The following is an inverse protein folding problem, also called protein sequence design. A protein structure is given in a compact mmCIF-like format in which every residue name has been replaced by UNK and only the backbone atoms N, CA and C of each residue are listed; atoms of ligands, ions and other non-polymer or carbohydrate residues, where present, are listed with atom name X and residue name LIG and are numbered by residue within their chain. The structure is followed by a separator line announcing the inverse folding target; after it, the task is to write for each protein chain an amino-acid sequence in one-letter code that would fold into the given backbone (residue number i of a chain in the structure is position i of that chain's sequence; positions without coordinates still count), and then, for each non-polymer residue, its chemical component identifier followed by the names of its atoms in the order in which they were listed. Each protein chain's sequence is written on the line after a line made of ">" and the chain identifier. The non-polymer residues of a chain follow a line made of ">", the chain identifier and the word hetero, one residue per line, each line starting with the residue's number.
data_IF_999099512856
#
_entry.id   IF_999099512856
#
_cell.length_a   1.000
_cell.length_b   1.000
_cell.length_c   1.000
_cell.angle_alpha   90.00
_cell.angle_beta   90.00
_cell.angle_gamma   90.00
#
_symmetry.space_group_name_H-M   'P 1'
#
loop_
_entity.id
_entity.type
_entity.pdbx_description
1 polymer ?
#
# COMPACT_ATOMS: atom_id res chain seq x y z
N UNK A 1 -57.01 -39.79 -18.37
CA UNK A 1 -56.52 -38.45 -18.49
C UNK A 1 -56.59 -37.47 -17.69
N UNK A 2 -55.08 -37.27 -17.24
CA UNK A 2 -54.18 -36.58 -16.15
C UNK A 2 -53.46 -35.45 -16.55
N UNK A 3 -54.21 -34.04 -16.57
CA UNK A 3 -53.18 -32.73 -17.70
C UNK A 3 -52.70 -32.40 -16.51
N UNK A 4 -51.14 -32.71 -16.08
CA UNK A 4 -50.15 -32.07 -15.21
C UNK A 4 -49.74 -30.72 -15.57
N UNK A 5 -50.08 -29.98 -14.61
CA UNK A 5 -49.78 -28.32 -15.01
C UNK A 5 -48.19 -28.00 -14.87
N UNK A 6 -47.97 -27.41 -15.85
CA UNK A 6 -45.95 -27.00 -16.56
C UNK A 6 -46.12 -25.68 -15.49
N UNK A 7 -45.05 -26.12 -14.35
CA UNK A 7 -44.86 -24.92 -13.80
C UNK A 7 -44.11 -24.10 -14.22
N UNK A 8 -44.50 -22.47 -14.56
CA UNK A 8 -43.70 -21.61 -15.47
C UNK A 8 -42.11 -21.62 -14.42
N UNK A 9 -40.96 -21.83 -15.54
CA UNK A 9 -39.97 -21.82 -15.64
C UNK A 9 -39.38 -20.21 -15.44
N UNK A 10 -39.18 -19.94 -13.60
CA UNK A 10 -38.99 -18.51 -13.16
C UNK A 10 -38.11 -18.11 -14.47
N UNK A 11 -37.99 -16.90 -15.29
CA UNK A 11 -37.00 -16.49 -15.70
C UNK A 11 -36.07 -15.78 -14.56
N UNK A 12 -34.80 -16.06 -14.53
CA UNK A 12 -33.65 -15.14 -14.06
C UNK A 12 -33.35 -13.66 -14.54
N UNK A 13 -34.26 -12.98 -14.09
CA UNK A 13 -34.02 -11.35 -14.51
C UNK A 13 -32.43 -11.51 -14.66
N UNK A 14 -31.88 -11.15 -15.13
CA UNK A 14 -30.21 -10.60 -15.34
C UNK A 14 -30.69 -9.29 -14.61
N UNK A 15 -30.45 -9.50 -13.26
CA UNK A 15 -30.27 -7.67 -12.42
C UNK A 15 -29.59 -6.93 -12.77
N UNK A 16 -30.02 -6.02 -13.83
CA UNK A 16 -28.64 -5.14 -14.17
C UNK A 16 -28.47 -4.91 -12.67
N UNK A 17 -27.28 -5.40 -12.42
CA UNK A 17 -26.89 -4.99 -10.88
C UNK A 17 -26.68 -3.40 -11.31
N UNK A 18 -27.28 -2.99 -9.69
CA UNK A 18 -27.03 -1.13 -9.50
C UNK A 18 -25.70 -0.71 -9.80
N UNK A 19 -25.03 0.70 -10.47
CA UNK A 19 -24.20 0.67 -10.94
C UNK A 19 -23.17 1.08 -9.53
N UNK A 20 -23.70 1.58 -8.16
CA UNK A 20 -22.85 1.37 -7.10
C UNK A 20 -22.69 0.27 -6.58
N UNK A 21 -23.23 -1.24 -6.83
CA UNK A 21 -23.21 -2.46 -6.49
C UNK A 21 -21.81 -2.41 -7.41
N UNK A 22 -22.31 -2.44 -8.53
CA UNK A 22 -20.79 -2.74 -9.32
C UNK A 22 -19.59 -2.06 -9.30
N UNK A 23 -19.59 -0.83 -8.41
CA UNK A 23 -18.33 -0.09 -8.05
C UNK A 23 -18.19 -0.82 -7.52
N UNK A 24 -18.76 -0.68 -6.14
CA UNK A 24 -18.32 -1.46 -4.73
C UNK A 24 -17.59 -2.96 -5.14
N UNK A 25 -17.83 -3.48 -5.58
CA UNK A 25 -17.42 -4.49 -6.52
C UNK A 25 -16.02 -4.76 -6.88
N UNK A 26 -15.69 -3.94 -7.57
CA UNK A 26 -14.37 -2.94 -7.81
C UNK A 26 -13.45 -2.90 -7.17
N UNK A 27 -13.86 -2.10 -5.72
CA UNK A 27 -13.40 -1.81 -4.55
C UNK A 27 -12.64 -2.87 -4.03
N UNK A 28 -13.84 -3.82 -3.59
CA UNK A 28 -13.18 -5.16 -2.87
C UNK A 28 -12.04 -6.14 -3.39
N UNK A 29 -12.21 -6.13 -4.87
CA UNK A 29 -11.57 -6.66 -5.84
C UNK A 29 -10.42 -6.11 -5.39
N UNK A 30 -9.75 -4.87 -5.70
CA UNK A 30 -8.66 -3.73 -4.88
C UNK A 30 -8.24 -3.93 -3.64
N UNK A 31 -9.11 -3.88 -2.81
CA UNK A 31 -8.80 -3.74 -1.29
C UNK A 31 -8.32 -5.19 -1.40
N UNK A 32 -9.10 -6.35 -1.69
CA UNK A 32 -8.54 -7.68 -1.50
C UNK A 32 -7.06 -7.73 -2.06
N UNK A 33 -6.52 -7.39 -3.47
CA UNK A 33 -5.40 -7.54 -4.10
C UNK A 33 -4.53 -6.95 -3.12
N UNK A 34 -4.63 -5.33 -2.11
CA UNK A 34 -3.60 -4.72 -1.54
C UNK A 34 -3.68 -5.61 -0.44
N UNK A 35 -4.51 -5.67 0.72
CA UNK A 35 -4.78 -6.88 1.60
C UNK A 35 -4.20 -8.13 1.18
N UNK A 36 -4.00 -8.83 0.25
CA UNK A 36 -3.28 -10.15 0.24
C UNK A 36 -2.18 -10.12 0.40
N UNK A 37 -1.29 -9.00 -0.62
CA UNK A 37 0.12 -9.00 -0.81
C UNK A 37 0.34 -8.57 0.78
N UNK A 38 0.37 -7.73 1.17
CA UNK A 38 0.45 -7.23 2.38
C UNK A 38 0.58 -8.21 3.52
N UNK A 39 -0.48 -9.33 3.54
CA UNK A 39 -0.45 -10.25 4.37
C UNK A 39 1.18 -11.24 3.79
N UNK A 40 0.83 -11.41 2.69
CA UNK A 40 2.28 -12.39 2.29
C UNK A 40 3.07 -11.45 2.54
N UNK A 41 3.80 -10.25 2.39
CA UNK A 41 4.82 -9.69 2.75
C UNK A 41 4.68 -10.00 4.40
N UNK A 42 4.01 -9.64 5.32
CA UNK A 42 4.13 -9.69 6.49
C UNK A 42 4.62 -11.71 7.18
N UNK A 43 3.93 -12.31 6.45
CA UNK A 43 4.26 -13.93 6.49
C UNK A 43 5.75 -14.05 6.41
N UNK A 44 6.20 -13.65 5.26
CA UNK A 44 7.75 -14.02 4.91
C UNK A 44 8.67 -12.90 5.32
N UNK A 45 8.20 -11.95 5.58
CA UNK A 45 9.03 -10.64 6.06
C UNK A 45 9.62 -10.53 7.44
N UNK A 46 8.03 -10.82 8.38
CA UNK A 46 7.75 -10.78 9.24
C UNK A 46 7.88 -9.31 10.00
N UNK A 47 7.92 -8.14 8.98
CA UNK A 47 7.77 -6.45 9.31
C UNK A 47 6.50 -6.59 8.39
N UNK A 48 5.64 -5.16 8.67
CA UNK A 48 4.93 -4.77 7.77
C UNK A 48 4.86 -4.02 6.12
N UNK A 49 4.35 -4.26 5.56
CA UNK A 49 4.82 -3.41 4.21
C UNK A 49 4.94 -2.40 4.03
N UNK A 50 4.75 -1.31 4.89
CA UNK A 50 4.72 0.10 4.72
C UNK A 50 6.63 -0.21 5.56
N UNK A 51 7.25 -1.11 6.61
CA UNK A 51 8.70 -1.02 6.44
C UNK A 51 9.37 -1.72 5.96
N UNK A 52 9.24 -2.33 4.87
CA UNK A 52 9.13 -3.51 4.28
C UNK A 52 9.44 -2.26 2.56
N UNK A 53 8.63 -1.61 2.41
CA UNK A 53 8.80 -0.28 1.47
C UNK A 53 9.82 0.54 2.22
N UNK A 54 10.17 1.05 3.23
CA UNK A 54 11.49 1.81 3.83
C UNK A 54 12.37 1.64 3.48
N UNK A 55 12.69 0.05 4.39
CA UNK A 55 13.92 -0.92 4.36
C UNK A 55 14.46 -0.82 2.61
N UNK A 56 13.42 -0.83 1.48
CA UNK A 56 14.19 -1.11 -0.14
C UNK A 56 14.69 0.23 -0.23
N UNK A 57 13.83 1.29 0.12
CA UNK A 57 14.53 3.01 -0.44
C UNK A 57 15.96 2.82 0.66
N UNK A 58 15.89 2.69 1.73
CA UNK A 58 17.10 2.86 2.49
C UNK A 58 18.06 2.22 1.56
N UNK A 59 18.08 0.70 1.68
CA UNK A 59 18.63 0.05 0.93
C UNK A 59 19.12 -0.02 -0.42
N UNK A 60 18.13 1.00 -1.34
CA UNK A 60 18.69 1.71 -2.70
C UNK A 60 19.49 2.95 -2.84
N UNK A 61 19.52 3.69 -1.70
CA UNK A 61 19.69 4.86 -1.14
C UNK A 61 20.46 4.99 0.16
N UNK A 62 21.71 4.50 0.47
CA UNK A 62 22.38 4.07 1.64
C UNK A 62 23.19 6.01 1.84
N UNK A 63 22.87 5.70 3.04
CA UNK A 63 23.40 7.26 3.55
C UNK A 63 22.11 8.49 3.41
N UNK A 64 20.84 7.56 3.15
CA UNK A 64 19.29 8.75 3.34
C UNK A 64 19.12 9.35 4.61
N UNK A 65 18.75 10.23 4.25
CA UNK A 65 18.04 10.82 6.02
C UNK A 65 16.46 10.70 6.01
N UNK A 66 15.76 11.25 7.46
CA UNK A 66 14.37 10.86 7.19
C UNK A 66 13.88 11.48 6.48
N UNK A 67 13.65 12.66 6.53
CA UNK A 67 13.06 13.99 5.45
C UNK A 67 13.27 13.45 3.94
N UNK A 68 14.43 13.03 3.83
CA UNK A 68 14.16 12.17 2.38
C UNK A 68 13.55 10.94 1.88
N UNK A 69 13.60 9.88 3.29
CA UNK A 69 13.14 8.97 2.64
C UNK A 69 11.33 9.12 2.88
N UNK A 70 11.32 10.38 3.75
CA UNK A 70 9.54 10.88 3.44
C UNK A 70 9.24 11.51 2.07
N UNK A 71 9.93 11.51 2.05
CA UNK A 71 10.01 12.14 0.26
C UNK A 71 9.48 11.40 -0.47
N UNK A 72 10.82 10.27 -0.19
CA UNK A 72 10.87 9.12 -1.69
C UNK A 72 9.40 8.38 -0.98
N UNK A 73 8.44 8.43 -0.24
CA UNK A 73 7.60 7.69 0.38
C UNK A 73 6.07 8.21 -0.34
N UNK A 74 6.14 9.75 0.07
CA UNK A 74 5.41 10.37 -0.18
C UNK A 74 4.48 10.64 0.82
N UNK A 75 5.24 10.39 2.43
CA UNK A 75 4.26 10.65 3.52
C UNK A 75 4.71 11.32 4.63
N UNK A 76 4.44 11.71 5.66
CA UNK A 76 5.04 12.65 6.55
C UNK A 76 6.21 11.86 7.45
N UNK A 77 7.26 12.86 8.21
CA UNK A 77 8.30 13.01 8.18
C UNK A 77 7.91 12.13 9.46
N UNK A 78 7.37 12.24 10.44
CA UNK A 78 6.94 11.44 11.94
C UNK A 78 6.09 10.18 11.47
N UNK A 79 5.48 9.68 10.51
CA UNK A 79 5.03 8.49 9.81
C UNK A 79 6.51 8.21 9.36
N UNK A 80 7.81 8.37 8.24
CA UNK A 80 8.65 7.92 8.61
C UNK A 80 9.70 7.57 9.73
N UNK A 81 9.86 8.38 10.41
CA UNK A 81 10.41 8.13 11.78
C UNK A 81 9.80 6.91 12.37
N UNK A 82 8.53 6.82 12.50
CA UNK A 82 8.02 5.61 13.44
C UNK A 82 8.27 4.34 12.54
N UNK A 83 8.74 4.14 11.27
CA UNK A 83 8.91 3.28 10.46
C UNK A 83 10.01 2.65 10.97
N UNK A 84 10.77 4.15 10.98
CA UNK A 84 12.52 3.76 11.01
C UNK A 84 12.64 3.30 12.60
N UNK A 85 12.06 3.30 13.81
CA UNK A 85 12.05 3.15 14.69
C UNK A 85 12.14 1.26 15.24
N UNK A 86 11.27 0.93 13.86
CA UNK A 86 10.73 -0.42 14.14
C UNK A 86 11.96 -0.90 13.41
N UNK A 87 12.29 -0.32 12.34
CA UNK A 87 13.43 -1.13 11.53
C UNK A 87 14.62 -1.24 12.54
N UNK A 88 14.95 -0.17 12.92
CA UNK A 88 16.44 0.32 14.10
C UNK A 88 16.32 -1.10 14.88
N UNK A 89 15.19 -0.96 15.68
CA UNK A 89 14.70 -2.02 17.11
C UNK A 89 15.03 -3.42 16.71
N UNK A 90 14.74 -3.49 15.46
CA UNK A 90 14.78 -5.05 14.35
C UNK A 90 16.37 -5.52 13.98
N UNK A 91 17.24 -4.13 14.04
CA UNK A 91 18.61 -4.40 13.64
C UNK A 91 18.69 -4.69 11.99
N UNK A 92 17.59 -4.37 11.46
CA UNK A 92 17.91 -4.29 10.17
C UNK A 92 18.07 -2.77 8.92
N UNK A 93 17.75 -1.98 9.79
CA UNK A 93 18.77 -0.54 9.31
C UNK A 93 19.58 -0.07 10.93
N UNK A 94 20.83 0.80 10.22
CA UNK A 94 21.40 1.47 11.12
C UNK A 94 21.53 2.86 10.49
N UNK A 95 21.71 4.00 11.70
CA UNK A 95 22.09 4.65 11.66
C UNK A 95 23.22 5.25 11.97
N UNK A 96 24.08 5.98 11.09
CA UNK A 96 25.30 6.48 11.49
C UNK A 96 25.24 8.08 11.15
N UNK A 97 26.28 9.01 12.15
CA UNK A 97 26.49 10.50 12.26
C UNK A 97 27.77 10.79 11.41
N UNK A 98 27.48 11.23 10.32
CA UNK A 98 28.81 11.87 9.48
C UNK A 98 29.59 12.94 10.73
N UNK A 99 31.12 12.62 10.69
CA UNK A 99 31.75 13.80 11.73
C UNK A 99 31.58 15.37 11.12
N UNK A 100 31.57 15.89 10.53
CA UNK A 100 31.19 17.19 10.32
C UNK A 100 29.68 17.86 10.10
N UNK A 101 28.63 16.93 10.07
CA UNK A 101 27.24 17.93 10.68
C UNK A 101 26.66 15.89 11.49
N UNK A 102 26.83 16.46 12.92
CA UNK A 102 26.12 15.72 14.11
C UNK A 102 24.97 15.59 14.10
N UNK A 103 24.00 16.83 12.86
CA UNK A 103 22.55 16.70 12.79
C UNK A 103 22.18 15.72 12.02
N UNK A 104 22.59 15.34 11.09
CA UNK A 104 22.26 14.49 10.43
C UNK A 104 22.65 13.30 10.26
N UNK A 105 21.27 12.23 10.77
CA UNK A 105 21.32 10.39 10.31
C UNK A 105 21.20 10.14 9.32
N UNK A 106 22.17 9.18 8.91
CA UNK A 106 22.68 8.63 7.75
C UNK A 106 22.12 7.42 8.03
N UNK A 107 21.41 6.60 7.14
CA UNK A 107 20.41 5.33 7.47
C UNK A 107 21.10 4.68 6.74
N UNK A 108 20.94 3.42 6.59
CA UNK A 108 22.12 2.36 5.98
C UNK A 108 21.44 0.78 6.21
N UNK A 109 21.37 0.40 5.20
CA UNK A 109 20.28 -0.90 5.74
C UNK A 109 21.59 -1.85 5.97
N UNK A 110 21.34 -2.90 6.98
CA UNK A 110 22.28 -3.86 7.47
C UNK A 110 22.04 -5.40 6.67
N UNK A 111 22.89 -6.13 6.67
CA UNK A 111 22.71 -7.35 6.22
C UNK A 111 21.68 -7.94 6.86
N UNK A 112 21.55 -8.17 7.32
CA UNK A 112 19.95 -8.51 7.94
C UNK A 112 18.90 -8.00 7.39
N UNK A 113 18.38 -6.65 7.16
CA UNK A 113 17.76 -6.12 6.50
C UNK A 113 18.01 -6.48 5.12
N UNK A 114 18.98 -6.36 4.41
CA UNK A 114 19.32 -6.92 2.83
C UNK A 114 18.80 -8.24 3.12
N UNK A 115 18.64 -9.56 3.78
CA UNK A 115 18.05 -10.84 3.46
C UNK A 115 16.74 -11.29 3.71
N UNK A 116 16.21 -9.78 4.87
CA UNK A 116 14.47 -9.40 4.80
C UNK A 116 14.35 -9.16 3.01
N UNK A 117 14.73 -8.28 3.13
CA UNK A 117 14.23 -7.57 1.56
C UNK A 117 14.47 -9.02 0.51
N UNK A 118 15.56 -9.56 0.55
CA UNK A 118 15.57 -10.73 -0.83
C UNK A 118 14.82 -12.23 -0.71
N UNK A 119 14.26 -12.45 0.83
CA UNK A 119 12.89 -13.07 1.21
C UNK A 119 11.46 -12.85 0.64
N UNK A 120 11.89 -11.49 0.67
CA UNK A 120 10.18 -10.53 0.75
C UNK A 120 9.46 -11.05 -0.72
N UNK A 121 8.47 -10.92 -0.83
CA UNK A 121 7.74 -10.55 -2.08
C UNK A 121 7.57 -9.13 -2.87
N UNK A 122 8.06 -9.44 -3.62
CA UNK A 122 8.02 -7.61 -4.72
C UNK A 122 6.30 -7.27 -5.17
N UNK A 123 5.96 -6.11 -5.41
CA UNK A 123 6.55 -4.84 -5.46
C UNK A 123 6.53 -4.01 -3.84
N UNK A 124 7.72 -3.85 -3.29
CA UNK A 124 8.14 -3.43 -2.43
C UNK A 124 7.33 -2.23 -1.84
N UNK A 125 6.77 -1.40 -2.68
CA UNK A 125 5.64 -0.52 -2.68
C UNK A 125 4.72 -0.55 -2.62
N UNK A 126 4.14 -1.80 -2.66
CA UNK A 126 2.69 -2.46 -2.54
C UNK A 126 2.21 -2.87 -4.13
N UNK A 127 1.52 -3.26 -4.45
CA UNK A 127 0.83 -3.97 -5.88
C UNK A 127 -0.18 -2.96 -6.36
N UNK A 128 -0.72 -1.47 -5.52
CA UNK A 128 -1.55 -0.73 -6.17
C UNK A 128 -0.60 0.36 -6.81
N UNK A 129 0.26 1.13 -6.05
CA UNK A 129 1.36 1.92 -6.88
C UNK A 129 1.89 1.25 -7.88
N UNK A 130 2.51 0.17 -8.15
CA UNK A 130 2.88 -0.24 -9.38
C UNK A 130 1.92 -1.13 -10.54
N UNK A 131 0.25 -1.06 -10.13
CA UNK A 131 -0.53 -0.70 -10.94
C UNK A 131 -1.12 0.59 -11.54
N UNK A 132 -1.05 1.29 -10.33
CA UNK A 132 -1.23 2.51 -11.17
C UNK A 132 -0.23 3.11 -12.09
N UNK A 133 1.36 2.66 -11.75
CA UNK A 133 2.00 3.42 -12.55
C UNK A 133 2.20 2.42 -14.20
N UNK A 134 1.16 1.69 -14.19
CA UNK A 134 1.24 1.03 -15.62
C UNK A 134 0.05 1.65 -16.37
N UNK A 135 -0.62 2.67 -16.06
CA UNK A 135 -2.12 3.45 -16.80
C UNK A 135 -1.68 4.56 -16.96
N UNK A 136 -2.21 4.71 -18.17
CA UNK A 136 -1.93 5.89 -19.05
C UNK A 136 -2.42 7.04 -18.17
N UNK A 137 -1.47 8.36 -18.76
CA UNK A 137 -2.22 9.57 -18.37
C UNK A 137 -3.53 10.25 -18.21
N UNK A 138 -4.24 9.25 -19.46
CA UNK A 138 -5.96 10.12 -19.21
C UNK A 138 -6.58 9.25 -18.43
N UNK A 139 -6.31 8.05 -18.05
CA UNK A 139 -6.88 7.37 -17.42
C UNK A 139 -6.77 7.59 -15.83
N UNK A 140 -5.31 7.74 -15.70
CA UNK A 140 -4.85 8.22 -14.10
C UNK A 140 -5.51 9.60 -13.93
N UNK A 141 -5.95 10.80 -14.48
CA UNK A 141 -6.46 11.81 -14.43
C UNK A 141 -8.28 11.49 -14.42
N UNK A 142 -8.70 10.77 -15.18
CA UNK A 142 -10.16 10.16 -14.76
C UNK A 142 -10.25 9.81 -13.35
N UNK A 143 -9.57 8.80 -13.27
CA UNK A 143 -9.53 8.05 -11.84
C UNK A 143 -9.37 9.04 -10.29
N UNK A 144 -8.67 9.84 -10.83
CA UNK A 144 -7.88 11.17 -9.71
C UNK A 144 -9.41 12.00 -9.44
N UNK A 145 -9.96 12.40 -10.85
CA UNK A 145 -11.24 13.13 -10.62
C UNK A 145 -12.22 12.54 -9.84
N UNK A 146 -12.76 11.26 -10.40
CA UNK A 146 -13.89 10.51 -9.92
C UNK A 146 -13.90 9.94 -8.65
N UNK A 147 -12.26 9.95 -8.28
CA UNK A 147 -12.14 9.60 -6.77
C UNK A 147 -12.34 10.61 -5.71
N UNK A 148 -11.73 11.89 -6.12
CA UNK A 148 -12.34 13.41 -5.32
C UNK A 148 -13.62 13.25 -5.30
N UNK A 149 -14.57 13.31 -6.23
CA UNK A 149 -15.77 13.25 -5.45
C UNK A 149 -16.50 12.36 -4.72
N UNK A 150 -15.65 10.92 -4.73
CA UNK A 150 -16.37 10.25 -4.10
C UNK A 150 -15.73 10.19 -2.65
N UNK A 151 -14.04 10.89 -2.41
CA UNK A 151 -13.60 11.45 -0.91
C UNK A 151 -14.50 12.54 -0.16
N UNK A 152 -15.31 13.86 -1.57
CA UNK A 152 -16.37 14.03 -0.91
C UNK A 152 -17.37 13.89 0.01
N UNK A 153 -17.53 12.85 -1.02
CA UNK A 153 -18.97 12.53 -0.51
C UNK A 153 -18.68 11.63 0.83
N UNK A 154 -17.36 11.07 0.89
CA UNK A 154 -17.33 10.47 1.95
C UNK A 154 -17.12 11.11 3.40
N UNK A 155 -16.93 12.37 3.46
CA UNK A 155 -16.29 13.25 4.12
C UNK A 155 -14.89 12.73 4.31
N UNK A 156 -14.11 12.45 3.84
CA UNK A 156 -12.47 11.57 4.49
C UNK A 156 -11.86 13.09 4.92
N UNK A 157 -10.74 12.53 6.36
CA UNK A 157 -9.59 13.51 6.30
C UNK A 157 -8.26 13.30 5.13
N UNK A 158 -8.17 14.03 4.52
CA UNK A 158 -6.78 13.98 3.77
C UNK A 158 -5.79 13.98 4.33
N UNK A 159 -5.66 14.13 5.81
CA UNK A 159 -4.19 13.73 6.33
C UNK A 159 -4.52 12.11 6.22
N UNK A 160 -5.49 11.09 6.07
CA UNK A 160 -4.98 9.84 5.89
C UNK A 160 -4.33 9.45 4.70
N UNK A 161 -4.25 10.61 3.78
CA UNK A 161 -3.41 10.30 2.14
C UNK A 161 -1.81 9.98 2.98
N UNK A 162 -1.48 10.57 3.53
CA UNK A 162 0.12 10.21 4.18
C UNK A 162 0.29 9.48 5.20
N UNK A 163 -0.62 8.16 5.08
CA UNK A 163 -0.65 7.10 5.64
C UNK A 163 0.10 5.85 4.39
N UNK A 164 1.07 5.51 4.72
CA UNK A 164 0.86 4.22 3.69
C UNK A 164 -0.23 3.24 3.72
N UNK A 165 -0.37 2.71 2.76
CA UNK A 165 -0.90 1.44 2.31
C UNK A 165 -0.59 0.26 3.59
N UNK A 166 -1.12 -0.62 4.21
CA UNK A 166 0.11 -1.95 4.97
C UNK A 166 0.75 -1.47 5.75
N UNK A 167 0.64 0.08 6.67
CA UNK A 167 0.98 0.43 7.88
C UNK A 167 0.07 -0.39 8.83
N UNK A 168 0.25 -1.15 9.80
CA UNK A 168 -0.28 -1.50 10.97
C UNK A 168 -1.00 -0.24 11.51
N UNK A 169 -2.41 -0.05 11.70
CA UNK A 169 -3.08 0.95 12.16
C UNK A 169 -2.95 -0.13 13.55
N UNK A 170 -2.14 0.72 14.67
CA UNK A 170 -2.90 0.44 16.04
C UNK A 170 -3.66 1.40 16.25
#
# INVERSE_FOLDING_TARGET
>A
MGTTPRTPRKKAATETADPAARVLRRFRLVFNAVKSHFRAVETKAGISGAQLWALSVVRARPGIGVGELARAMDIHQSTASNLLRGLLDAGMVVGTRDGTDRRAVQLHATPRGSRVLAKAPGPFAGVLPEALARLDKRTLARLERDLDQLIEELGADERGANIPLGSNGR
#
